data_IF_215657514085
#
_entry.id   IF_215657514085
#
_cell.length_a   1.000
_cell.length_b   1.000
_cell.length_c   1.000
_cell.angle_alpha   90.00
_cell.angle_beta   90.00
_cell.angle_gamma   90.00
#
_symmetry.space_group_name_H-M   'P 1'
#
loop_
_entity.id
_entity.type
_entity.pdbx_description
1 polymer ?
#
# COMPACT_ATOMS: atom_id res chain seq x y z
N UNK A 1 5.86 -9.61 11.65
CA UNK A 1 7.29 -8.65 12.02
C UNK A 1 6.96 -7.14 12.10
N UNK A 2 6.27 -6.41 12.02
CA UNK A 2 5.28 -5.09 11.78
C UNK A 2 5.88 -4.40 13.31
N UNK A 3 5.47 -5.54 14.19
CA UNK A 3 5.52 -5.06 15.66
C UNK A 3 7.20 -5.45 15.85
N UNK A 4 8.11 -6.52 15.90
CA UNK A 4 9.49 -5.96 16.26
C UNK A 4 10.39 -5.16 15.08
N UNK A 5 9.71 -4.81 14.24
CA UNK A 5 9.92 -3.54 13.09
C UNK A 5 10.12 -2.37 14.30
N UNK A 6 8.98 -2.30 14.32
CA UNK A 6 8.39 -1.13 15.02
C UNK A 6 9.13 -1.05 16.80
N UNK A 7 9.23 -1.84 17.21
CA UNK A 7 10.42 -1.93 18.33
C UNK A 7 11.58 -1.37 18.18
N UNK A 8 12.31 -1.98 17.00
CA UNK A 8 13.57 -1.82 16.67
C UNK A 8 14.00 -0.18 16.66
N UNK A 9 12.79 0.33 15.62
CA UNK A 9 12.72 1.91 15.18
C UNK A 9 12.68 2.59 16.39
N UNK A 10 12.04 2.21 17.47
CA UNK A 10 12.15 2.89 18.79
C UNK A 10 12.94 3.15 19.02
N UNK A 11 13.79 2.10 19.34
CA UNK A 11 15.22 1.90 20.13
C UNK A 11 16.30 2.51 19.41
N UNK A 12 16.13 2.34 18.09
CA UNK A 12 17.48 2.41 17.11
C UNK A 12 17.56 3.21 16.32
N UNK A 13 16.14 4.09 15.82
CA UNK A 13 15.93 5.31 15.18
C UNK A 13 15.47 4.65 13.43
N UNK A 14 15.15 5.60 13.32
CA UNK A 14 13.85 5.20 11.86
C UNK A 14 15.47 5.21 11.08
N UNK A 15 16.30 5.66 10.84
CA UNK A 15 17.34 5.69 10.15
C UNK A 15 18.16 4.29 10.16
N UNK A 16 18.49 3.56 10.90
CA UNK A 16 18.80 2.19 11.38
C UNK A 16 17.41 0.90 10.73
N UNK A 17 16.62 1.65 10.79
CA UNK A 17 15.18 0.78 10.66
C UNK A 17 15.18 0.41 8.92
N UNK A 18 15.28 1.64 8.32
CA UNK A 18 15.61 1.89 7.06
C UNK A 18 16.52 0.96 6.46
N UNK A 19 17.55 1.14 6.85
CA UNK A 19 18.79 0.61 6.54
C UNK A 19 19.10 -0.72 6.54
N UNK A 20 17.94 -1.73 8.12
CA UNK A 20 18.01 -2.99 8.24
C UNK A 20 16.97 -3.27 7.21
N UNK A 21 16.21 -2.87 6.65
CA UNK A 21 15.15 -3.06 5.51
C UNK A 21 15.66 -3.02 4.36
N UNK A 22 16.23 -2.28 4.15
CA UNK A 22 17.27 -2.51 2.71
C UNK A 22 17.82 -3.58 2.38
N UNK A 23 19.10 -3.65 3.71
CA UNK A 23 19.94 -5.19 4.01
C UNK A 23 19.45 -6.27 3.70
N UNK A 24 18.35 -6.15 4.24
CA UNK A 24 17.58 -7.65 4.32
C UNK A 24 16.92 -7.70 3.32
N UNK A 25 16.06 -6.50 2.72
CA UNK A 25 15.14 -7.11 0.86
C UNK A 25 16.91 -7.45 0.50
N UNK A 26 17.93 -6.70 -0.20
CA UNK A 26 19.29 -6.79 -0.92
C UNK A 26 19.88 -7.90 -0.51
N UNK A 27 19.72 -8.67 0.66
CA UNK A 27 20.61 -10.35 1.00
C UNK A 27 19.19 -11.26 1.01
N UNK A 28 18.12 -10.97 0.87
CA UNK A 28 16.63 -11.83 0.40
C UNK A 28 16.73 -12.00 -1.01
N UNK A 29 17.03 -11.30 -1.53
CA UNK A 29 16.86 -10.60 -3.54
C UNK A 29 18.42 -11.83 -3.90
N UNK A 30 19.36 -11.91 -3.08
CA UNK A 30 20.84 -12.58 -3.36
C UNK A 30 20.87 -13.93 -3.22
N UNK A 31 19.81 -14.26 -1.76
CA UNK A 31 19.60 -15.76 -2.14
C UNK A 31 18.85 -16.38 -2.92
N UNK A 32 18.21 -16.07 -3.80
CA UNK A 32 17.82 -16.14 -5.01
C UNK A 32 18.49 -17.19 -5.62
N UNK A 33 19.92 -16.54 -5.59
CA UNK A 33 21.12 -16.92 -6.46
C UNK A 33 21.29 -18.59 -6.09
N UNK A 34 21.87 -18.78 -4.72
CA UNK A 34 21.70 -20.35 -4.12
C UNK A 34 20.31 -21.49 -4.33
N UNK A 35 18.98 -20.77 -4.36
CA UNK A 35 18.22 -21.07 -4.49
C UNK A 35 17.78 -21.75 -6.00
N UNK A 36 18.36 -20.99 -7.10
CA UNK A 36 18.36 -21.44 -8.41
C UNK A 36 19.37 -22.36 -8.11
N UNK A 37 20.14 -22.69 -8.02
CA UNK A 37 20.95 -23.54 -8.08
C UNK A 37 20.94 -25.07 -7.32
N UNK A 38 20.57 -25.05 -5.97
CA UNK A 38 20.21 -25.96 -5.16
C UNK A 38 18.43 -26.37 -5.91
N UNK A 39 17.95 -25.72 -6.82
CA UNK A 39 16.63 -26.17 -7.11
C UNK A 39 15.58 -26.82 -5.96
N UNK A 40 15.90 -25.80 -4.82
CA UNK A 40 14.59 -26.09 -3.31
C UNK A 40 14.02 -25.06 -3.00
N UNK A 41 12.65 -25.67 -3.66
CA UNK A 41 11.50 -24.95 -2.90
C UNK A 41 11.85 -24.26 -1.45
N UNK A 42 12.27 -24.72 -0.60
CA UNK A 42 12.39 -24.56 0.94
C UNK A 42 13.25 -23.51 0.55
N UNK A 43 14.46 -23.11 -0.02
CA UNK A 43 15.53 -22.18 -0.07
C UNK A 43 14.84 -21.00 -0.40
N UNK A 44 13.76 -21.04 -1.96
CA UNK A 44 13.05 -20.03 -2.41
C UNK A 44 12.50 -19.18 -1.24
N UNK A 45 11.56 -20.64 -0.33
CA UNK A 45 10.73 -19.89 0.66
C UNK A 45 11.24 -19.29 1.68
N UNK A 46 12.31 -19.40 1.90
CA UNK A 46 13.49 -18.92 2.93
C UNK A 46 13.45 -17.10 2.34
N UNK A 47 14.11 -17.59 1.20
CA UNK A 47 14.51 -16.03 0.43
C UNK A 47 13.70 -14.99 0.33
N UNK A 48 12.15 -15.82 0.23
CA UNK A 48 11.23 -14.30 0.24
C UNK A 48 10.91 -14.27 1.14
N UNK A 49 10.31 -15.18 2.95
CA UNK A 49 10.45 -14.39 3.75
C UNK A 49 11.57 -12.88 4.28
N UNK A 50 12.66 -13.73 3.79
CA UNK A 50 13.51 -12.40 4.27
C UNK A 50 13.62 -11.47 3.67
N UNK A 51 13.14 -11.22 2.48
CA UNK A 51 12.74 -10.17 1.62
C UNK A 51 11.20 -9.67 2.08
N UNK A 52 10.02 -10.23 2.79
CA UNK A 52 9.43 -9.57 3.44
C UNK A 52 9.40 -9.29 4.66
N UNK A 53 10.57 -9.93 5.45
CA UNK A 53 10.68 -9.35 6.60
C UNK A 53 11.46 -7.79 6.23
N UNK A 54 12.29 -7.66 4.98
CA UNK A 54 12.93 -6.16 4.53
C UNK A 54 11.88 -5.30 4.73
N UNK A 55 10.98 -6.09 3.40
CA UNK A 55 9.22 -5.09 3.20
C UNK A 55 9.08 -4.18 4.88
N UNK A 56 8.81 -5.24 5.32
CA UNK A 56 8.00 -4.66 6.67
C UNK A 56 8.78 -3.79 7.27
N UNK A 57 9.89 -3.91 7.01
CA UNK A 57 10.89 -2.67 8.04
C UNK A 57 10.85 -1.23 7.38
N UNK A 58 11.25 -1.52 5.87
CA UNK A 58 10.85 -0.33 5.15
C UNK A 58 9.58 -0.15 4.90
N UNK A 59 8.03 -0.22 5.56
CA UNK A 59 7.19 0.13 5.18
C UNK A 59 7.05 0.49 6.90
N UNK A 60 7.49 -0.07 7.51
CA UNK A 60 6.92 0.26 9.53
C UNK A 60 8.03 1.61 9.99
N UNK A 61 9.30 1.68 8.77
CA UNK A 61 9.98 3.36 8.68
C UNK A 61 9.60 4.33 8.04
N UNK A 62 9.68 3.69 6.75
CA UNK A 62 9.47 4.95 5.75
C UNK A 62 8.26 5.77 5.45
N UNK A 63 7.10 4.87 6.00
CA UNK A 63 5.85 5.73 5.84
C UNK A 63 5.31 7.33 7.10
N UNK A 64 6.08 6.39 8.49
CA UNK A 64 5.84 7.31 9.32
C UNK A 64 7.15 8.25 9.42
N UNK A 65 8.76 8.16 8.86
CA UNK A 65 9.39 9.10 8.82
C UNK A 65 9.05 9.64 7.69
N UNK A 66 8.12 9.80 6.14
CA UNK A 66 7.32 11.29 5.71
C UNK A 66 6.74 11.51 6.44
N UNK A 67 5.74 11.36 6.61
CA UNK A 67 4.32 12.06 7.40
C UNK A 67 5.03 12.79 8.75
N UNK A 68 5.66 12.66 9.17
CA UNK A 68 6.99 13.22 10.53
C UNK A 68 7.76 14.32 9.96
N UNK A 69 8.65 14.23 8.71
CA UNK A 69 9.64 14.81 8.05
C UNK A 69 8.43 16.24 7.87
N UNK A 70 9.21 16.91 8.16
CA UNK A 70 8.24 18.71 8.06
C UNK A 70 6.73 19.55 8.87
N UNK A 71 6.24 20.08 8.29
CA UNK A 71 4.72 20.68 9.06
C UNK A 71 3.81 19.54 8.96
N UNK A 72 3.17 19.03 10.35
CA UNK A 72 2.07 18.36 10.65
C UNK A 72 1.06 18.60 9.66
N UNK A 73 0.35 19.56 9.17
CA UNK A 73 -0.38 20.23 8.25
C UNK A 73 -0.36 19.31 6.76
N UNK A 74 0.61 19.24 6.26
CA UNK A 74 1.22 18.90 4.83
C UNK A 74 1.38 17.46 5.23
N UNK A 75 1.60 16.77 6.23
CA UNK A 75 1.90 15.10 6.33
C UNK A 75 1.28 14.38 5.05
N UNK A 76 0.24 14.42 5.33
CA UNK A 76 -0.81 13.73 3.96
C UNK A 76 -0.61 13.67 2.76
N UNK A 77 0.01 15.05 2.30
CA UNK A 77 0.31 15.34 0.98
C UNK A 77 1.78 14.78 0.53
N UNK A 78 2.93 14.83 1.40
CA UNK A 78 3.79 14.76 1.35
C UNK A 78 4.09 12.87 1.26
N UNK A 79 3.84 12.37 2.13
CA UNK A 79 3.52 10.84 2.09
C UNK A 79 2.67 10.32 0.48
N UNK A 80 1.35 11.04 0.29
CA UNK A 80 1.30 11.10 -1.36
C UNK A 80 1.81 10.97 -2.20
N UNK A 81 2.59 12.28 -2.26
CA UNK A 81 3.89 12.52 -2.93
C UNK A 81 4.54 11.33 -3.20
N UNK A 82 5.20 10.93 -2.26
CA UNK A 82 5.98 9.42 -2.16
C UNK A 82 5.75 8.46 -2.24
N UNK A 83 4.74 8.35 -2.28
CA UNK A 83 3.68 6.79 -2.70
C UNK A 83 3.41 7.16 -4.20
N UNK A 84 3.28 7.70 -4.55
CA UNK A 84 3.56 8.13 -6.32
C UNK A 84 4.24 7.79 -6.92
N UNK A 85 5.57 8.04 -6.20
CA UNK A 85 6.80 7.22 -7.12
C UNK A 85 6.64 5.56 -6.88
N UNK A 86 6.36 5.25 -6.01
CA UNK A 86 6.08 4.06 -5.60
C UNK A 86 5.12 3.23 -6.60
N UNK A 87 4.13 3.93 -6.87
CA UNK A 87 3.14 3.33 -8.34
C UNK A 87 3.99 3.58 -9.63
N UNK A 88 4.87 4.57 -9.99
CA UNK A 88 5.72 4.75 -11.03
C UNK A 88 6.89 3.56 -11.44
N UNK A 89 7.64 3.21 -9.98
CA UNK A 89 7.90 1.73 -9.60
C UNK A 89 7.05 0.07 -9.98
N UNK A 90 6.07 0.27 -9.69
CA UNK A 90 5.30 -0.86 -10.35
C UNK A 90 4.62 -0.84 -11.67
N UNK A 91 4.48 0.37 -12.51
CA UNK A 91 4.61 0.55 -14.08
C UNK A 91 5.54 0.45 -14.63
N UNK A 92 6.83 0.84 -14.34
CA UNK A 92 8.25 0.69 -14.75
C UNK A 92 8.61 -1.05 -14.67
N UNK A 93 8.94 -1.17 -13.57
CA UNK A 93 9.54 -2.50 -13.25
C UNK A 93 8.94 -3.45 -14.69
N UNK A 94 7.79 -3.96 -14.34
CA UNK A 94 6.93 -4.70 -15.23
C UNK A 94 7.39 -4.44 -16.92
N UNK A 95 7.84 -3.35 -17.31
CA UNK A 95 8.06 -3.18 -18.57
C UNK A 95 9.33 -3.20 -18.47
N UNK A 96 10.68 -2.91 -17.92
CA UNK A 96 11.82 -3.38 -18.09
C UNK A 96 12.17 -4.85 -18.09
N UNK A 97 11.39 -4.84 -16.76
CA UNK A 97 11.48 -6.86 -16.70
C UNK A 97 11.59 -7.70 -18.08
N UNK A 98 9.87 -7.20 -18.38
CA UNK A 98 9.47 -7.39 -19.45
C UNK A 98 10.36 -7.46 -20.90
N UNK A 99 10.68 -6.29 -21.31
CA UNK A 99 11.66 -5.99 -22.48
C UNK A 99 13.24 -7.07 -21.81
N UNK A 100 13.75 -6.73 -20.66
CA UNK A 100 15.19 -7.37 -20.31
C UNK A 100 14.74 -9.07 -20.46
N UNK A 101 13.96 -9.19 -20.29
CA UNK A 101 13.32 -10.70 -19.97
C UNK A 101 13.02 -11.58 -21.29
N UNK A 102 11.92 -10.77 -22.24
CA UNK A 102 11.56 -11.16 -23.35
C UNK A 102 12.34 -10.64 -24.87
N UNK A 103 13.17 -9.80 -25.13
CA UNK A 103 14.09 -9.23 -25.95
C UNK A 103 14.80 -10.34 -26.45
N UNK A 104 14.59 -11.72 -25.99
CA UNK A 104 16.22 -12.89 -26.61
C UNK A 104 14.52 -14.18 -27.29
N UNK A 105 14.51 -13.50 -28.76
CA UNK A 105 13.34 -14.51 -29.07
C UNK A 105 14.00 -16.29 -29.75
N UNK A 106 14.85 -16.39 -28.22
CA UNK A 106 15.35 -18.17 -28.72
C UNK A 106 13.95 -18.64 -27.49
N UNK A 107 13.25 -19.32 -28.04
CA UNK A 107 12.60 -20.13 -27.25
C UNK A 107 13.21 -21.55 -26.55
N UNK A 108 14.26 -21.58 -26.57
CA UNK A 108 15.28 -22.63 -26.01
C UNK A 108 15.74 -22.12 -24.55
N UNK A 109 15.68 -20.60 -24.93
CA UNK A 109 16.65 -19.95 -23.76
C UNK A 109 15.49 -19.82 -22.72
N UNK A 110 13.75 -20.05 -22.74
CA UNK A 110 12.58 -19.58 -21.68
C UNK A 110 12.98 -20.46 -20.51
N UNK A 111 13.26 -21.99 -20.63
CA UNK A 111 13.32 -23.15 -19.99
C UNK A 111 14.66 -22.81 -19.04
N UNK A 112 15.76 -22.52 -19.86
CA UNK A 112 17.21 -21.95 -18.87
C UNK A 112 17.19 -20.73 -18.82
N UNK A 113 15.99 -19.67 -18.67
CA UNK A 113 15.64 -18.28 -18.60
C UNK A 113 16.37 -17.67 -17.31
N UNK A 114 17.47 -17.44 -17.31
CA UNK A 114 18.23 -16.51 -15.95
C UNK A 114 17.56 -15.72 -14.97
N UNK A 115 16.38 -16.45 -15.21
CA UNK A 115 15.42 -15.57 -13.67
C UNK A 115 16.30 -15.00 -12.72
N UNK A 116 17.71 -15.16 -12.61
CA UNK A 116 19.09 -14.98 -11.44
C UNK A 116 19.18 -13.32 -11.86
N UNK A 117 19.10 -13.01 -12.98
CA UNK A 117 20.12 -11.96 -14.10
C UNK A 117 19.00 -10.80 -13.31
N UNK A 118 18.16 -10.68 -13.54
CA UNK A 118 17.00 -9.59 -13.01
C UNK A 118 17.03 -9.26 -11.36
N UNK A 119 16.81 -10.64 -10.64
CA UNK A 119 17.20 -10.57 -9.26
C UNK A 119 18.73 -9.94 -9.25
N UNK A 120 19.48 -10.54 -9.12
CA UNK A 120 21.16 -9.92 -8.81
C UNK A 120 20.71 -8.24 -8.88
N UNK A 121 20.23 -7.98 -10.21
CA UNK A 121 20.59 -6.68 -10.59
C UNK A 121 19.72 -5.75 -9.69
N UNK A 122 18.72 -6.12 -9.47
CA UNK A 122 17.94 -5.64 -8.50
C UNK A 122 17.94 -5.93 -7.02
N UNK A 123 19.02 -6.86 -6.85
CA UNK A 123 19.78 -6.77 -5.12
C UNK A 123 20.61 -6.24 -5.06
N UNK A 124 21.76 -5.77 -6.18
CA UNK A 124 22.80 -5.05 -5.91
C UNK A 124 22.32 -3.79 -5.78
N UNK A 125 21.08 -3.06 -6.66
CA UNK A 125 20.55 -2.03 -6.94
C UNK A 125 20.24 -1.19 -5.18
N UNK A 126 19.20 -2.33 -5.00
CA UNK A 126 18.95 -2.02 -3.35
C UNK A 126 20.01 -1.90 -2.35
N UNK A 127 21.05 -2.49 -2.92
CA UNK A 127 22.72 -2.56 -1.75
C UNK A 127 23.29 -1.60 -1.88
N UNK A 128 23.32 -0.73 -3.36
CA UNK A 128 23.57 0.51 -3.35
C UNK A 128 23.22 1.62 -2.48
N UNK A 129 21.27 1.36 -2.82
CA UNK A 129 20.60 2.34 -2.08
C UNK A 129 20.79 2.52 -0.66
N UNK A 130 21.27 1.42 0.00
CA UNK A 130 21.50 0.69 1.39
C UNK A 130 22.65 1.84 1.58
N UNK A 131 23.94 1.17 0.86
CA UNK A 131 25.31 2.19 1.20
C UNK A 131 24.87 3.81 1.18
N UNK A 132 24.52 4.13 0.13
CA UNK A 132 23.52 5.54 0.24
C UNK A 132 23.39 6.09 1.24
N UNK A 133 21.85 5.40 1.89
CA UNK A 133 21.24 5.77 3.09
C UNK A 133 22.46 5.35 4.35
N UNK A 134 22.79 4.90 4.40
CA UNK A 134 24.18 4.90 5.02
C UNK A 134 24.94 6.14 5.40
N UNK A 135 25.09 6.78 4.60
CA UNK A 135 26.05 7.89 4.60
C UNK A 135 24.82 9.26 4.54
N UNK A 136 23.85 8.95 4.61
CA UNK A 136 22.61 10.17 4.80
C UNK A 136 22.57 10.53 6.48
N UNK A 137 22.99 11.61 6.52
CA UNK A 137 22.24 12.14 8.04
C UNK A 137 20.77 12.44 7.84
N UNK A 138 19.92 11.40 8.40
CA UNK A 138 18.19 11.79 8.42
C UNK A 138 18.37 12.63 9.72
N UNK A 139 18.04 13.85 10.18
CA UNK A 139 16.99 13.93 11.55
C UNK A 139 16.82 13.09 12.33
N UNK A 140 17.11 13.11 13.36
CA UNK A 140 16.65 12.06 14.29
C UNK A 140 15.31 13.11 14.86
N UNK A 141 13.92 12.57 14.57
CA UNK A 141 12.77 13.47 15.35
C UNK A 141 12.90 12.49 16.63
N UNK A 142 13.04 13.88 17.37
CA UNK A 142 12.56 13.23 18.72
C UNK A 142 11.73 13.32 19.55
N UNK A 143 11.37 12.37 19.77
CA UNK A 143 9.59 12.72 20.09
C UNK A 143 9.52 13.26 21.82
N UNK A 144 9.19 14.30 22.24
CA UNK A 144 8.42 14.78 23.65
C UNK A 144 7.58 14.22 23.43
N UNK A 145 7.34 13.71 25.29
CA UNK A 145 6.54 12.65 25.60
C UNK A 145 5.22 13.73 25.70
N UNK A 146 4.08 13.21 25.22
CA UNK A 146 2.73 13.88 26.02
C UNK A 146 2.66 12.94 27.43
N UNK A 147 2.33 13.89 28.40
CA UNK A 147 2.34 13.58 29.22
C UNK A 147 0.81 13.65 29.99
N UNK A 148 -0.35 13.00 30.69
CA UNK A 148 -1.82 13.88 30.85
C UNK A 148 -1.26 14.57 31.85
N UNK A 149 -2.33 15.42 32.12
CA UNK A 149 -2.05 16.62 33.36
C UNK A 149 -1.80 16.11 34.59
N UNK A 150 -1.92 15.02 35.27
CA UNK A 150 -1.29 14.16 36.02
C UNK A 150 -0.42 13.38 35.65
N UNK A 151 0.56 13.30 34.46
CA UNK A 151 1.99 12.41 34.74
C UNK A 151 1.99 11.08 34.33
N UNK A 152 0.52 10.70 33.90
CA UNK A 152 0.73 9.28 33.03
C UNK A 152 0.43 9.23 31.76
N UNK A 153 1.28 8.30 31.16
CA UNK A 153 1.43 7.93 29.80
C UNK A 153 0.07 7.39 29.33
N UNK A 154 -0.74 8.14 28.81
CA UNK A 154 -2.03 7.27 28.08
C UNK A 154 -1.91 6.32 27.00
N UNK A 155 -2.96 5.43 27.62
CA UNK A 155 -2.56 4.15 26.43
C UNK A 155 -3.28 4.68 24.85
N UNK A 156 -2.24 4.03 23.89
CA UNK A 156 -3.00 4.18 22.65
C UNK A 156 -4.03 3.92 21.99
N UNK A 157 -4.73 2.95 22.88
CA UNK A 157 -6.35 2.35 22.76
C UNK A 157 -6.88 3.04 23.41
N UNK A 158 -6.95 4.49 24.19
CA UNK A 158 -7.90 4.91 24.44
C UNK A 158 -8.37 6.14 23.40
N UNK A 159 -6.89 6.14 21.92
CA UNK A 159 -7.64 7.46 21.01
C UNK A 159 -8.65 6.69 20.17
N UNK A 160 -9.62 6.99 20.50
CA UNK A 160 -10.63 6.36 19.37
C UNK A 160 -10.96 6.47 18.41
N UNK A 161 -10.34 7.60 17.77
CA UNK A 161 -9.67 8.29 16.48
C UNK A 161 -8.81 7.27 15.87
N UNK A 162 -7.74 6.79 16.53
CA UNK A 162 -6.74 6.01 16.28
C UNK A 162 -7.30 4.64 15.63
N UNK A 163 -7.82 3.83 16.80
CA UNK A 163 -8.73 2.88 16.66
C UNK A 163 -9.39 2.89 15.42
N UNK A 164 -10.21 3.71 15.02
CA UNK A 164 -11.57 3.89 13.85
C UNK A 164 -10.62 3.76 12.09
N UNK A 165 -9.61 4.81 12.33
CA UNK A 165 -8.20 5.01 11.53
C UNK A 165 -7.90 3.28 11.53
N UNK A 166 -7.29 2.81 12.30
CA UNK A 166 -6.80 1.18 11.98
C UNK A 166 -7.61 0.67 11.36
N UNK A 167 -9.04 0.03 11.64
CA UNK A 167 -10.14 -0.68 10.83
C UNK A 167 -10.47 0.25 9.75
N UNK A 168 -10.54 1.42 9.47
CA UNK A 168 -10.54 1.87 8.13
C UNK A 168 -9.45 1.56 6.98
N UNK A 169 -8.61 1.52 7.90
CA UNK A 169 -6.91 1.19 6.88
C UNK A 169 -7.05 -0.09 6.70
N UNK A 170 -7.59 -1.16 7.54
CA UNK A 170 -7.68 -2.33 7.03
C UNK A 170 -9.28 -2.99 5.88
N UNK A 171 -10.17 -2.08 6.20
CA UNK A 171 -10.75 -2.14 5.42
C UNK A 171 -10.92 -1.59 3.98
N UNK A 172 -9.73 -0.65 4.40
CA UNK A 172 -9.28 -0.39 2.72
C UNK A 172 -8.32 -0.85 2.07
N UNK A 173 -7.65 -1.87 2.73
CA UNK A 173 -6.68 -2.78 1.89
C UNK A 173 -7.71 -4.21 1.93
N UNK A 174 -8.80 -4.46 2.40
CA UNK A 174 -9.67 -5.78 1.84
C UNK A 174 -10.59 -5.35 0.74
N UNK A 175 -10.87 -4.03 0.32
CA UNK A 175 -11.35 -3.27 -1.06
C UNK A 175 -10.31 -3.14 -2.42
N UNK A 176 -9.56 -2.74 -1.84
CA UNK A 176 -7.97 -2.61 -3.16
C UNK A 176 -7.97 -3.05 -3.31
N UNK A 177 -7.38 -4.61 -2.73
CA UNK A 177 -6.21 -5.86 -2.94
C UNK A 177 -7.41 -6.67 -3.23
N UNK A 178 -8.79 -7.52 -3.31
CA UNK A 178 -9.87 -7.61 -3.45
C UNK A 178 -10.53 -7.06 -5.62
N UNK A 179 -10.19 -5.71 -5.12
CA UNK A 179 -10.56 -4.93 -6.71
C UNK A 179 -9.65 -5.73 -7.83
N UNK A 180 -8.27 -5.30 -6.91
CA UNK A 180 -6.82 -5.92 -8.12
C UNK A 180 -6.96 -7.57 -8.21
N UNK A 181 -7.44 -8.40 -7.23
CA UNK A 181 -7.33 -9.34 -7.58
C UNK A 181 -8.49 -9.78 -8.55
N UNK A 182 -9.42 -9.35 -8.34
CA UNK A 182 -10.88 -9.99 -8.97
C UNK A 182 -11.26 -9.08 -10.71
N UNK A 183 -10.38 -7.93 -11.06
CA UNK A 183 -10.44 -7.50 -11.78
C UNK A 183 -10.68 -8.20 -13.08
N UNK A 184 -9.34 -8.60 -13.70
CA UNK A 184 -9.30 -9.80 -14.87
C UNK A 184 -10.62 -10.57 -14.63
N UNK A 185 -11.07 -11.67 -13.60
CA UNK A 185 -12.01 -12.04 -13.33
C UNK A 185 -13.50 -11.49 -13.68
N UNK A 186 -13.65 -10.42 -12.94
CA UNK A 186 -14.79 -9.74 -13.77
C UNK A 186 -15.05 -9.37 -15.10
N UNK A 187 -13.72 -9.09 -15.27
CA UNK A 187 -13.78 -8.20 -16.96
C UNK A 187 -14.09 -9.53 -18.19
N UNK A 188 -13.65 -10.79 -17.88
CA UNK A 188 -13.63 -12.33 -18.36
C UNK A 188 -14.99 -12.54 -18.34
N UNK A 189 -15.64 -12.78 -17.34
CA UNK A 189 -16.83 -12.93 -16.53
C UNK A 189 -18.14 -12.25 -17.65
N UNK A 190 -17.92 -11.12 -18.09
CA UNK A 190 -18.60 -9.86 -18.36
C UNK A 190 -18.32 -10.10 -20.26
N UNK A 191 -17.62 -10.57 -20.45
CA UNK A 191 -17.25 -11.13 -21.62
C UNK A 191 -16.51 -9.89 -22.63
N UNK A 192 -16.20 -8.81 -21.81
CA UNK A 192 -16.05 -7.55 -22.79
C UNK A 192 -14.56 -7.81 -23.16
N UNK A 193 -13.81 -8.52 -22.58
CA UNK A 193 -12.46 -8.78 -23.54
C UNK A 193 -11.39 -10.05 -23.08
N UNK A 194 -10.71 -10.39 -23.50
CA UNK A 194 -10.21 -11.73 -23.29
C UNK A 194 -8.86 -10.84 -21.87
N UNK A 195 -8.25 -12.00 -21.47
CA UNK A 195 -7.86 -11.66 -20.23
C UNK A 195 -6.36 -11.35 -20.91
N UNK A 196 -6.05 -11.32 -21.38
CA UNK A 196 -4.50 -10.68 -22.24
C UNK A 196 -5.14 -9.47 -22.35
N UNK A 197 -6.02 -8.63 -22.88
CA UNK A 197 -6.44 -7.34 -22.87
C UNK A 197 -6.93 -6.75 -21.58
N UNK A 198 -7.42 -7.54 -20.79
CA UNK A 198 -7.99 -7.03 -19.38
C UNK A 198 -6.92 -6.86 -18.44
N UNK A 199 -5.89 -7.44 -18.60
CA UNK A 199 -4.34 -7.28 -17.96
C UNK A 199 -3.98 -6.38 -18.55
N UNK A 200 -3.73 -5.57 -19.65
CA UNK A 200 -3.16 -4.46 -19.77
C UNK A 200 -4.30 -3.19 -19.64
N UNK A 201 -5.47 -3.34 -19.71
CA UNK A 201 -6.36 -2.51 -19.39
C UNK A 201 -6.01 -1.93 -17.82
N UNK A 202 -6.16 -3.12 -16.88
CA UNK A 202 -5.65 -3.24 -15.34
C UNK A 202 -4.17 -2.38 -15.40
N UNK A 203 -3.22 -3.06 -16.28
CA UNK A 203 -1.63 -1.87 -16.03
C UNK A 203 -1.63 -0.92 -16.32
N UNK A 204 -1.81 -0.27 -17.29
CA UNK A 204 -2.03 0.96 -18.37
C UNK A 204 -3.23 1.79 -17.79
N UNK A 205 -4.58 1.26 -17.93
CA UNK A 205 -5.46 2.10 -17.26
C UNK A 205 -5.67 2.17 -15.69
N UNK A 206 -6.12 0.71 -15.33
CA UNK A 206 -6.09 1.20 -13.56
C UNK A 206 -4.97 1.56 -12.92
N UNK A 207 -4.34 0.62 -12.87
CA UNK A 207 -2.57 1.17 -12.41
C UNK A 207 -1.95 2.50 -12.87
N UNK A 208 -2.22 2.96 -14.08
CA UNK A 208 -1.80 4.15 -14.75
C UNK A 208 -2.80 5.39 -13.92
N UNK A 209 -4.26 5.23 -14.04
CA UNK A 209 -4.98 6.06 -13.20
C UNK A 209 -4.75 6.19 -11.66
N UNK A 210 -4.16 4.98 -11.21
CA UNK A 210 -3.83 4.95 -9.62
C UNK A 210 -2.93 6.05 -9.34
N UNK A 211 -1.97 5.53 -10.27
CA UNK A 211 -1.09 7.04 -10.22
C UNK A 211 -0.74 8.13 -10.21
N UNK A 212 -1.87 8.10 -11.38
CA UNK A 212 -2.12 9.99 -11.88
C UNK A 212 -2.98 10.54 -10.71
N UNK A 213 -3.79 9.51 -10.17
CA UNK A 213 -4.91 9.84 -9.42
C UNK A 213 -4.20 10.28 -7.83
N UNK A 214 -2.99 9.65 -7.05
CA UNK A 214 -1.83 9.80 -6.23
C UNK A 214 -1.00 11.29 -6.33
N UNK A 215 -0.50 11.63 -7.88
CA UNK A 215 0.20 12.57 -8.02
C UNK A 215 -1.47 13.93 -8.17
N UNK A 216 -1.92 13.72 -8.65
CA UNK A 216 -3.43 14.56 -8.91
C UNK A 216 -3.47 14.98 -7.10
N UNK A 217 -3.82 13.87 -6.76
CA UNK A 217 -4.51 14.35 -5.16
C UNK A 217 -3.55 14.77 -4.12
N UNK A 218 -2.32 14.32 -4.38
CA UNK A 218 -1.09 14.87 -3.96
C UNK A 218 -0.97 16.25 -4.05
N UNK A 219 -1.19 16.42 -5.17
CA UNK A 219 -1.43 18.30 -5.63
C UNK A 219 -2.42 19.61 -5.17
N UNK A 220 -3.44 18.61 -5.15
CA UNK A 220 -5.06 19.12 -4.12
C UNK A 220 -4.57 19.13 -2.86
N UNK A 221 -4.01 18.21 -2.15
CA UNK A 221 -3.78 18.20 -0.36
C UNK A 221 -3.15 19.37 -0.26
N UNK A 222 -2.43 20.00 -1.33
CA UNK A 222 -1.23 21.08 -0.97
C UNK A 222 -2.56 22.27 -0.09
N UNK A 223 -3.39 22.45 -0.90
CA UNK A 223 -4.60 23.40 -1.28
C UNK A 223 -5.98 22.98 -0.58
N UNK A 224 -6.23 22.05 -0.07
CA UNK A 224 -7.55 21.24 0.31
C UNK A 224 -7.17 20.33 1.53
N UNK A 225 -7.74 20.77 2.94
CA UNK A 225 -7.45 19.75 3.35
C UNK A 225 -7.70 18.06 3.54
N UNK A 226 -6.86 17.41 3.87
CA UNK A 226 -6.79 15.96 3.48
C UNK A 226 -8.18 15.10 4.46
N UNK A 227 -8.58 15.79 5.26
CA UNK A 227 -10.16 15.27 5.78
C UNK A 227 -10.89 15.25 4.88
N UNK A 228 -11.34 16.66 4.03
CA UNK A 228 -12.19 17.12 3.05
C UNK A 228 -12.10 15.83 2.07
N UNK A 229 -10.72 15.89 1.34
CA UNK A 229 -10.25 14.91 0.32
C UNK A 229 -10.21 13.84 0.51
N UNK A 230 -10.36 12.83 1.75
CA UNK A 230 -10.60 11.72 2.10
C UNK A 230 -12.03 11.49 1.83
N UNK A 231 -13.11 12.06 2.27
CA UNK A 231 -14.17 12.31 2.29
C UNK A 231 -15.08 11.90 0.66
N UNK A 232 -14.18 13.07 0.40
CA UNK A 232 -14.79 12.84 -1.30
C UNK A 232 -14.45 12.04 -2.08
N UNK A 233 -13.27 11.28 -1.85
CA UNK A 233 -13.22 10.20 -2.83
C UNK A 233 -13.21 8.71 -2.03
N UNK A 234 -13.82 8.84 -0.83
CA UNK A 234 -14.27 8.00 0.14
C UNK A 234 -16.09 7.64 -0.72
N UNK A 235 -16.41 8.96 -1.40
CA UNK A 235 -17.99 9.06 -1.74
C UNK A 235 -18.02 8.53 -3.00
N UNK A 236 -16.39 8.76 -3.73
CA UNK A 236 -15.91 8.29 -5.10
C UNK A 236 -16.26 6.94 -5.19
N UNK A 237 -15.27 6.23 -4.41
CA UNK A 237 -15.76 4.87 -4.27
C UNK A 237 -16.62 3.96 -4.13
N UNK A 238 -17.36 4.82 -3.14
CA UNK A 238 -18.97 3.79 -2.69
C UNK A 238 -19.74 4.03 -3.93
N UNK A 239 -20.25 5.31 -4.77
CA UNK A 239 -20.42 5.31 -6.02
C UNK A 239 -20.61 4.24 -6.70
N UNK A 240 -18.51 4.60 -7.08
CA UNK A 240 -18.08 3.34 -8.45
C UNK A 240 -18.52 2.49 -8.19
N UNK A 241 -18.18 1.59 -6.71
CA UNK A 241 -18.32 0.54 -6.73
C UNK A 241 -20.10 -0.10 -6.69
N UNK A 242 -20.81 1.04 -6.29
CA UNK A 242 -22.33 0.91 -6.32
C UNK A 242 -22.87 0.06 -7.64
N UNK A 243 -22.15 1.41 -8.48
CA UNK A 243 -22.22 1.60 -10.07
C UNK A 243 -21.86 0.01 -10.65
N UNK A 244 -20.87 -0.67 -10.09
CA UNK A 244 -19.90 -1.91 -10.59
C UNK A 244 -21.63 -2.98 -9.86
N UNK A 245 -21.91 -2.93 -8.22
CA UNK A 245 -23.23 -3.63 -8.39
C UNK A 245 -24.37 -3.35 -8.97
N UNK A 246 -24.59 -2.64 -9.64
CA UNK A 246 -25.92 -2.54 -10.45
C UNK A 246 -25.95 -3.48 -12.14
N UNK A 247 -24.41 -3.41 -12.71
CA UNK A 247 -24.35 -4.06 -13.77
C UNK A 247 -24.57 -3.80 -14.81
N UNK A 248 -24.27 -2.55 -14.72
CA UNK A 248 -24.54 -1.33 -16.28
C UNK A 248 -23.73 -1.91 -17.06
N UNK A 249 -23.57 -3.18 -17.73
CA UNK A 249 -22.35 -3.08 -18.96
C UNK A 249 -20.84 -2.39 -18.99
N UNK A 250 -20.75 -1.54 -19.94
CA UNK A 250 -19.61 -0.77 -19.97
C UNK A 250 -19.23 0.56 -19.09
N UNK A 251 -20.37 1.07 -18.59
CA UNK A 251 -20.49 1.71 -17.50
C UNK A 251 -20.36 1.33 -16.01
N UNK A 252 -20.09 0.19 -15.99
CA UNK A 252 -19.18 -0.77 -14.76
C UNK A 252 -18.11 -0.68 -14.59
N UNK A 253 -17.67 -0.80 -16.22
CA UNK A 253 -16.08 -1.23 -16.49
C UNK A 253 -15.61 0.20 -15.92
N UNK A 254 -16.39 1.23 -16.75
CA UNK A 254 -15.80 2.89 -16.43
C UNK A 254 -15.69 2.97 -15.05
N UNK A 255 -16.63 2.46 -14.33
CA UNK A 255 -16.89 3.20 -12.72
C UNK A 255 -15.74 2.62 -12.22
N UNK A 256 -15.59 1.17 -12.44
CA UNK A 256 -14.41 0.66 -11.79
C UNK A 256 -13.13 1.03 -11.92
N UNK A 257 -12.59 1.50 -13.40
CA UNK A 257 -11.49 2.24 -13.48
C UNK A 257 -11.47 3.88 -12.75
N UNK A 258 -12.35 4.36 -12.83
CA UNK A 258 -12.69 5.45 -11.91
C UNK A 258 -12.56 5.05 -10.52
N UNK A 259 -12.69 4.28 -10.13
CA UNK A 259 -12.80 3.75 -8.78
C UNK A 259 -10.95 3.61 -8.27
N UNK A 260 -10.39 3.15 -9.11
CA UNK A 260 -8.66 3.45 -9.20
C UNK A 260 -8.42 4.61 -9.06
N UNK A 261 -8.98 5.75 -9.74
CA UNK A 261 -8.60 6.89 -9.61
C UNK A 261 -8.56 8.18 -7.79
N UNK A 262 -10.17 6.96 -7.58
CA UNK A 262 -10.09 7.98 -5.90
C UNK A 262 -9.70 7.36 -5.12
N UNK A 263 -9.38 5.99 -5.39
CA UNK A 263 -8.55 4.72 -4.72
C UNK A 263 -7.24 5.15 -3.84
N UNK A 264 -6.51 5.81 -4.41
CA UNK A 264 -5.37 5.95 -4.75
C UNK A 264 -4.97 7.17 -3.60
N UNK A 265 -5.53 7.97 -3.13
CA UNK A 265 -4.76 8.50 -2.28
C UNK A 265 -5.43 8.05 -1.01
N UNK A 266 -6.44 7.24 -0.37
CA UNK A 266 -6.82 6.89 0.75
C UNK A 266 -5.71 5.94 1.42
N UNK A 267 -4.88 5.34 1.16
CA UNK A 267 -4.02 4.64 2.25
C UNK A 267 -3.22 5.44 2.63
N UNK A 268 -2.23 6.22 2.07
CA UNK A 268 -1.52 7.51 2.88
C UNK A 268 -2.39 8.38 3.45
N UNK A 269 -3.63 8.85 3.39
CA UNK A 269 -4.34 9.75 3.44
C UNK A 269 -5.36 9.54 5.22
N UNK A 270 -5.79 8.35 4.95
CA UNK A 270 -6.62 7.20 6.63
C UNK A 270 -4.62 7.26 7.53
N UNK A 271 -3.23 7.03 6.72
CA UNK A 271 -1.97 6.64 7.54
C UNK A 271 -1.84 7.75 8.32
N UNK A 272 -1.69 9.03 7.61
CA UNK A 272 -1.28 10.35 7.94
C UNK A 272 -2.85 11.08 9.15
N UNK A 273 -3.63 10.71 8.74
CA UNK A 273 -4.37 11.35 9.30
C UNK A 273 -4.99 10.27 10.81
N UNK A 274 -4.62 8.93 10.52
CA UNK A 274 -4.24 8.29 12.41
C UNK A 274 -3.60 8.73 13.04
N UNK A 275 -2.12 9.31 12.84
CA UNK A 275 -1.53 8.98 13.43
C UNK A 275 -1.26 10.96 13.84
N UNK A 276 -2.42 11.71 13.31
CA UNK A 276 -2.25 12.80 13.56
C UNK A 276 -2.94 13.14 15.43
N UNK A 277 -2.06 13.73 16.05
CA UNK A 277 -1.78 14.41 17.36
C UNK A 277 -1.64 13.16 18.48
N UNK A 278 -0.74 11.78 18.33
CA UNK A 278 -0.41 10.87 18.91
C UNK A 278 1.11 11.12 19.09
N UNK A 279 1.67 12.29 19.32
CA UNK A 279 3.08 12.49 19.81
C UNK A 279 3.79 10.88 20.06
N UNK A 280 4.89 10.69 21.27
CA UNK A 280 5.47 9.49 21.48
C UNK A 280 4.65 8.25 21.13
N UNK A 281 3.25 7.78 20.80
CA UNK A 281 2.56 6.92 20.49
C UNK A 281 2.86 7.12 18.73
N UNK A 282 3.29 7.58 18.01
CA UNK A 282 2.71 7.64 16.57
C UNK A 282 3.94 6.24 15.96
N UNK A 283 5.27 5.91 16.72
CA UNK A 283 5.94 4.79 16.42
C UNK A 283 5.35 3.70 16.62
N UNK A 284 4.37 3.15 17.70
CA UNK A 284 4.20 2.18 18.12
C UNK A 284 2.98 2.19 17.54
N UNK A 285 1.82 2.89 16.91
CA UNK A 285 0.68 3.35 16.21
C UNK A 285 0.76 2.73 15.11
N UNK A 286 2.25 3.64 14.29
CA UNK A 286 1.95 3.43 12.95
C UNK A 286 2.41 1.37 12.47
N UNK A 287 3.05 1.32 13.69
CA UNK A 287 3.65 -0.19 13.57
C UNK A 287 2.21 -1.47 13.84
N UNK A 288 1.01 -0.93 14.13
CA UNK A 288 0.07 -1.28 14.00
C UNK A 288 -0.77 -0.91 12.72
N UNK A 289 -0.87 0.14 12.26
CA UNK A 289 -1.46 0.47 11.06
C UNK A 289 0.00 -0.50 10.15
N UNK A 290 0.44 -0.80 9.94
CA UNK A 290 1.16 -1.31 9.22
C UNK A 290 0.99 -3.14 8.66
N UNK A 291 0.18 -3.04 10.22
CA UNK A 291 -0.43 -4.86 10.06
C UNK A 291 -1.39 -5.01 9.07
N UNK A 292 -1.78 -3.89 8.83
CA UNK A 292 -3.52 -3.86 7.93
C UNK A 292 -3.82 -4.12 6.73
N UNK A 293 -1.97 -4.25 5.90
CA UNK A 293 -2.22 -4.91 4.54
C UNK A 293 -2.62 -6.38 4.69
N UNK A 294 -2.66 -7.35 5.77
CA UNK A 294 -3.30 -8.59 6.69
C UNK A 294 -4.23 -9.03 5.62
N UNK A 295 -5.67 -7.25 5.42
CA UNK A 295 -6.65 -7.51 5.14
C UNK A 295 -6.61 -8.15 3.94
N UNK A 296 -5.32 -8.23 2.93
CA UNK A 296 -5.08 -8.47 1.33
C UNK A 296 -5.21 -10.18 1.27
N UNK A 297 -5.42 -10.62 2.40
CA UNK A 297 -5.56 -11.88 2.47
C UNK A 297 -7.10 -12.28 2.60
N UNK A 298 -7.55 -11.75 3.45
CA UNK A 298 -8.66 -11.79 3.84
C UNK A 298 -9.77 -11.41 2.46
N UNK A 299 -9.95 -10.29 2.06
CA UNK A 299 -11.01 -9.53 1.04
C UNK A 299 -10.33 -11.17 -0.10
N UNK A 300 -9.41 -11.16 -0.95
CA UNK A 300 -9.50 -12.01 -2.14
C UNK A 300 -9.91 -13.40 -1.23
N UNK A 301 -9.86 -13.83 -0.46
CA UNK A 301 -10.97 -15.21 0.23
C UNK A 301 -12.30 -15.06 0.00
N UNK A 302 -12.52 -13.86 0.69
CA UNK A 302 -13.83 -13.60 1.15
C UNK A 302 -14.64 -13.37 -0.09
N UNK A 303 -14.19 -12.39 -1.01
CA UNK A 303 -14.82 -12.41 -2.48
C UNK A 303 -14.61 -13.66 -3.80
N UNK A 304 -13.65 -14.18 -3.29
CA UNK A 304 -13.52 -15.54 -3.92
C UNK A 304 -14.90 -16.41 -3.67
N UNK A 305 -14.64 -16.58 -2.28
CA UNK A 305 -16.60 -17.39 -1.62
C UNK A 305 -17.63 -16.64 -1.85
N UNK A 306 -17.68 -15.79 -2.00
CA UNK A 306 -18.92 -15.16 -2.62
C UNK A 306 -19.23 -14.85 -4.25
N UNK A 307 -18.21 -15.30 -4.60
CA UNK A 307 -18.08 -15.46 -6.38
C UNK A 307 -18.51 -16.79 -6.25
N UNK A 308 -17.84 -17.93 -5.81
CA UNK A 308 -17.79 -19.23 -6.22
C UNK A 308 -20.10 -19.57 -5.57
N UNK A 309 -20.47 -18.95 -4.72
CA UNK A 309 -21.51 -19.24 -4.32
C UNK A 309 -22.59 -18.46 -4.95
N UNK A 310 -22.16 -17.08 -5.54
CA UNK A 310 -23.54 -16.42 -6.23
C UNK A 310 -22.71 -15.94 -7.59
N UNK A 311 -22.53 -14.68 -7.85
CA UNK A 311 -22.03 -14.14 -9.14
C UNK A 311 -20.62 -13.69 -8.98
N UNK A 312 -20.02 -13.28 -9.67
CA UNK A 312 -18.79 -12.20 -9.72
C UNK A 312 -19.23 -10.90 -9.68
N UNK A 313 -20.46 -10.11 -10.24
CA UNK A 313 -21.17 -9.08 -10.02
C UNK A 313 -21.08 -8.95 -8.03
N UNK A 314 -21.88 -9.66 -7.65
CA UNK A 314 -22.78 -10.01 -6.33
C UNK A 314 -21.22 -9.68 -5.53
N UNK A 315 -20.05 -10.38 -5.50
CA UNK A 315 -18.63 -10.51 -5.16
C UNK A 315 -18.31 -8.98 -4.78
N UNK A 316 -18.16 -8.16 -5.87
CA UNK A 316 -17.78 -6.78 -5.32
C UNK A 316 -18.70 -6.17 -4.46
N UNK A 317 -19.56 -6.85 -3.46
CA UNK A 317 -20.08 -6.48 -1.86
C UNK A 317 -19.47 -6.28 -0.99
N UNK A 318 -18.31 -7.15 -0.79
CA UNK A 318 -17.33 -7.11 -0.21
C UNK A 318 -16.20 -5.97 -0.36
N UNK A 319 -16.14 -5.13 -1.30
CA UNK A 319 -14.98 -3.91 -1.31
C UNK A 319 -16.23 -3.17 -1.35
N UNK A 320 -17.43 -3.09 -1.42
CA UNK A 320 -18.51 -2.16 -1.46
C UNK A 320 -18.52 -1.98 0.37
N UNK A 321 -18.95 -3.19 1.28
CA UNK A 321 -18.99 -2.72 2.96
C UNK A 321 -17.93 -2.08 3.14
N UNK A 322 -16.31 -2.21 2.79
CA UNK A 322 -14.83 -2.20 3.09
C UNK A 322 -15.01 -0.63 2.75
N UNK A 323 -15.17 0.05 1.75
CA UNK A 323 -15.45 1.04 1.35
C UNK A 323 -16.56 2.50 2.01
N UNK A 324 -17.70 1.26 2.52
CA UNK A 324 -18.55 2.08 3.37
C UNK A 324 -18.06 2.34 4.68
N UNK A 325 -17.37 1.95 5.44
CA UNK A 325 -16.35 1.66 6.47
C UNK A 325 -15.33 2.63 6.25
N UNK A 326 -14.59 2.95 5.48
CA UNK A 326 -13.94 3.92 4.99
C UNK A 326 -14.71 5.64 5.19
N UNK A 327 -15.82 5.55 4.14
CA UNK A 327 -16.90 6.67 4.25
C UNK A 327 -16.49 7.00 5.54
N UNK A 328 -17.28 6.17 6.46
CA UNK A 328 -17.86 6.43 7.50
C UNK A 328 -16.81 7.29 8.59
N UNK A 329 -15.20 6.57 8.27
CA UNK A 329 -14.14 7.29 8.68
C UNK A 329 -13.92 8.72 8.45
N UNK A 330 -14.14 8.93 7.26
CA UNK A 330 -13.74 9.71 6.53
C UNK A 330 -14.72 11.28 7.02
N UNK A 331 -15.93 10.84 7.24
CA UNK A 331 -17.02 11.58 7.42
C UNK A 331 -16.66 12.05 9.13
N UNK A 332 -16.44 11.03 9.87
CA UNK A 332 -15.98 11.22 11.55
C UNK A 332 -14.96 12.05 11.65
N UNK A 333 -14.41 11.98 10.84
CA UNK A 333 -12.76 12.84 10.53
C UNK A 333 -12.99 14.20 10.09
N UNK A 334 -13.82 14.68 9.34
CA UNK A 334 -14.57 15.79 8.82
C UNK A 334 -15.34 16.38 9.76
N UNK A 335 -15.94 15.85 10.86
CA UNK A 335 -16.91 16.51 11.61
C UNK A 335 -16.18 16.67 12.79
N UNK A 336 -15.00 16.30 12.87
CA UNK A 336 -13.87 16.61 13.92
C UNK A 336 -13.36 17.81 13.23
N UNK A 337 -12.93 17.54 12.50
CA UNK A 337 -11.99 18.85 11.59
C UNK A 337 -12.52 20.14 11.71
N UNK A 338 -14.38 19.99 11.49
CA UNK A 338 -15.10 21.52 11.73
C UNK A 338 -15.30 21.71 13.10
N UNK A 339 -15.54 20.85 14.01
CA UNK A 339 -15.43 21.25 15.48
C UNK A 339 -14.32 22.05 16.06
N UNK A 340 -13.24 21.44 15.57
CA UNK A 340 -11.77 22.16 16.26
C UNK A 340 -11.53 23.57 15.75
N UNK A 341 -11.88 24.43 14.82
CA UNK A 341 -12.17 25.34 13.80
C UNK A 341 -12.96 26.09 14.41
#
# INVERSE_FOLDING_TARGET
>A
MAIPAGLFINRFGYRKGVVLGLLLYGLGALLFIPGQHFASFNAFLFALFVIGCGLTFLETAANPYVTELGAKETAASRLNFAQSFNGMGCICAPLFVGLLLFSNDDQQSALNGNVALPYVCMGILVLIVAAVFMRVKLPEIQHQAEVDKEGRSVSLWSHKLFIFGLFALFAYEIGEISINSFFINYVVDQKWMNARYASLVLSFGGLGLFMTGRFVGSWIMQRVSAERMLFYCATGTVVTTTVVLLDLGLCSLIALLCGYAFEAIMFPTIFALSLKGLGNHTKRASSFLMMSPVGGVVGPLLMGYVADTTTMVFAFVVPWVAYAIVWLYARKMLSVSVCTK
#
